data_IF_343956987704
#
_entry.id   IF_343956987704
#
_cell.length_a   1.000
_cell.length_b   1.000
_cell.length_c   1.000
_cell.angle_alpha   90.00
_cell.angle_beta   90.00
_cell.angle_gamma   90.00
#
_symmetry.space_group_name_H-M   'P 1'
#
loop_
_entity.id
_entity.type
_entity.pdbx_description
1 polymer ?
#
# COMPACT_ATOMS: atom_id res chain seq x y z
N UNK A 1 -8.59 7.56 17.66
CA UNK A 1 -7.99 8.40 16.81
C UNK A 1 -9.48 9.43 15.76
N UNK A 2 -10.07 10.79 16.36
CA UNK A 2 -11.24 10.93 16.15
C UNK A 2 -11.03 11.68 14.05
N UNK A 3 -9.99 12.14 14.06
CA UNK A 3 -9.87 13.02 12.83
C UNK A 3 -10.23 11.92 11.74
N UNK A 4 -10.42 10.92 11.31
CA UNK A 4 -10.17 9.97 10.38
C UNK A 4 -11.89 9.60 9.65
N UNK A 5 -12.79 10.46 11.66
CA UNK A 5 -14.44 9.98 11.59
C UNK A 5 -15.22 10.92 11.18
N UNK A 6 -14.29 12.10 10.98
CA UNK A 6 -15.04 13.61 10.24
C UNK A 6 -15.15 13.41 9.04
N UNK A 7 -16.08 13.28 8.48
CA UNK A 7 -16.51 13.35 6.75
C UNK A 7 -15.72 14.72 6.11
N UNK A 8 -15.41 15.82 6.81
CA UNK A 8 -14.70 16.71 6.00
C UNK A 8 -12.84 16.62 6.24
N UNK A 9 -12.64 15.16 7.04
CA UNK A 9 -11.36 14.85 6.84
C UNK A 9 -11.24 13.83 5.57
N UNK A 10 -12.25 13.53 4.84
CA UNK A 10 -12.24 13.23 2.95
C UNK A 10 -12.44 14.19 2.52
N UNK A 11 -12.68 15.22 2.17
CA UNK A 11 -13.38 15.95 1.62
C UNK A 11 -12.00 17.53 1.22
N UNK A 12 -12.46 17.80 -0.08
CA UNK A 12 -11.55 18.96 -0.15
C UNK A 12 -9.77 18.45 -0.83
N UNK A 13 -8.99 19.60 -0.63
CA UNK A 13 -7.64 19.37 -0.66
C UNK A 13 -6.93 18.62 0.59
N UNK A 14 -5.86 18.03 1.16
CA UNK A 14 -4.83 18.01 2.08
C UNK A 14 -3.60 18.34 1.60
N UNK A 15 -2.43 17.74 2.73
CA UNK A 15 -1.22 18.35 1.85
C UNK A 15 -0.59 17.04 3.22
N UNK A 16 0.57 16.18 2.60
CA UNK A 16 1.43 15.47 2.96
C UNK A 16 2.59 15.16 2.52
N UNK A 17 4.12 15.72 3.09
CA UNK A 17 4.93 15.77 2.78
C UNK A 17 5.59 16.88 1.67
N UNK A 18 4.69 17.87 1.83
CA UNK A 18 4.67 19.08 1.15
C UNK A 18 3.95 18.53 -0.13
N UNK A 19 3.49 17.79 -0.61
CA UNK A 19 2.59 17.49 -1.38
C UNK A 19 1.06 17.83 -1.40
N UNK A 20 0.05 18.76 -2.15
CA UNK A 20 -1.36 19.27 -1.81
C UNK A 20 -1.86 18.44 -2.98
N UNK A 21 -2.98 17.20 -2.69
CA UNK A 21 -4.06 16.63 -3.62
C UNK A 21 -5.38 16.51 -2.61
N UNK A 22 -6.17 16.42 -3.68
CA UNK A 22 -7.63 15.45 -3.19
C UNK A 22 -7.35 14.83 -1.72
N UNK A 23 -7.94 15.00 -0.35
CA UNK A 23 -7.96 14.52 0.50
C UNK A 23 -8.32 12.95 0.76
N UNK A 24 -9.11 12.87 -0.48
CA UNK A 24 -9.67 11.39 -0.59
C UNK A 24 -8.09 10.41 -1.72
N UNK A 25 -7.14 11.03 -2.34
CA UNK A 25 -6.37 10.47 -3.21
C UNK A 25 -4.75 10.31 -1.84
N UNK A 26 -4.91 11.53 -0.84
CA UNK A 26 -3.61 11.32 0.13
C UNK A 26 -4.09 10.27 1.01
N UNK A 27 -5.25 10.04 1.49
CA UNK A 27 -5.92 8.58 2.07
C UNK A 27 -5.57 7.43 1.71
N UNK A 28 -5.38 7.24 -0.05
CA UNK A 28 -5.69 6.15 -0.37
C UNK A 28 -3.95 6.14 -0.86
N UNK A 29 -3.12 7.24 -0.65
CA UNK A 29 -1.74 7.00 -0.43
C UNK A 29 -1.13 6.80 1.09
N UNK A 30 -1.78 7.22 2.21
CA UNK A 30 -1.78 6.94 3.57
C UNK A 30 -2.30 5.29 3.93
N UNK A 31 -3.36 4.76 3.44
CA UNK A 31 -3.66 3.54 3.39
C UNK A 31 -2.22 2.66 2.72
N UNK A 32 -1.95 2.85 1.45
CA UNK A 32 -0.42 2.09 0.75
C UNK A 32 0.61 2.40 1.85
N UNK A 33 1.04 3.57 2.55
CA UNK A 33 2.27 3.17 3.02
C UNK A 33 1.98 2.62 4.46
N UNK A 34 0.74 2.58 4.96
CA UNK A 34 0.68 1.84 6.51
C UNK A 34 0.50 0.78 6.43
N UNK A 35 -0.05 -0.11 5.05
CA UNK A 35 -0.28 -1.54 4.54
C UNK A 35 0.88 -2.08 4.43
N UNK A 36 2.15 -1.41 3.67
CA UNK A 36 3.13 -1.64 2.89
C UNK A 36 4.02 -1.75 4.14
N UNK A 37 4.32 -0.91 4.97
CA UNK A 37 5.57 -0.46 5.69
C UNK A 37 4.62 -1.17 6.79
N UNK A 38 3.55 -1.84 7.34
CA UNK A 38 3.01 -2.67 8.47
C UNK A 38 3.41 -3.85 7.92
N UNK A 39 3.63 -3.98 6.75
CA UNK A 39 3.37 -5.55 6.30
C UNK A 39 5.31 -5.41 6.74
N UNK A 40 5.91 -4.29 5.96
CA UNK A 40 7.86 -4.65 6.37
C UNK A 40 7.97 -4.65 7.41
N UNK A 41 7.24 -4.20 8.81
CA UNK A 41 7.64 -4.11 10.10
C UNK A 41 7.31 -6.01 10.37
N UNK A 42 6.43 -6.54 10.28
CA UNK A 42 5.75 -7.41 10.29
C UNK A 42 6.67 -8.51 9.81
N UNK A 43 7.17 -8.65 8.89
CA UNK A 43 8.13 -9.36 8.04
C UNK A 43 9.51 -9.47 8.81
N UNK A 44 10.08 -8.26 9.01
CA UNK A 44 10.88 -7.80 9.94
C UNK A 44 11.11 -7.99 11.20
N UNK A 45 9.93 -8.58 12.26
CA UNK A 45 10.04 -8.83 13.73
C UNK A 45 9.31 -9.91 13.55
N UNK A 46 9.16 -11.25 12.76
CA UNK A 46 8.46 -11.94 12.84
C UNK A 46 7.36 -12.26 13.37
N UNK A 47 6.64 -11.17 13.19
CA UNK A 47 5.01 -10.71 13.61
C UNK A 47 4.03 -11.16 12.57
N UNK A 48 3.29 -11.68 13.10
CA UNK A 48 1.49 -12.10 11.97
C UNK A 48 1.14 -10.46 11.38
N UNK A 49 1.03 -10.91 10.21
CA UNK A 49 0.19 -9.49 9.32
C UNK A 49 -1.08 -9.79 8.76
N UNK A 50 -2.19 -9.42 9.54
CA UNK A 50 -3.45 -9.72 8.65
C UNK A 50 -4.37 -8.65 8.35
N UNK A 51 -4.19 -8.16 7.82
CA UNK A 51 -4.87 -6.99 6.90
C UNK A 51 -6.69 -7.58 6.68
N UNK A 52 -7.40 -6.41 6.81
CA UNK A 52 -8.83 -7.00 6.45
C UNK A 52 -8.55 -6.69 4.93
N UNK A 53 -9.32 -8.22 4.38
CA UNK A 53 -9.62 -8.26 2.88
C UNK A 53 -10.14 -6.63 1.78
N UNK A 54 -11.06 -5.96 2.25
CA UNK A 54 -11.70 -4.97 2.08
C UNK A 54 -10.46 -4.07 1.43
N UNK A 55 -9.81 -3.79 2.63
CA UNK A 55 -8.17 -2.98 2.55
C UNK A 55 -7.27 -3.03 1.59
N UNK A 56 -6.96 -5.01 1.66
CA UNK A 56 -6.17 -5.78 0.69
C UNK A 56 -6.97 -5.00 -1.06
N UNK A 57 -8.28 -5.31 -0.69
CA UNK A 57 -8.71 -5.05 -2.36
C UNK A 57 -8.75 -3.98 -2.73
N UNK A 58 -8.86 -2.62 -1.54
CA UNK A 58 -9.22 -1.21 -1.98
C UNK A 58 -7.25 -1.15 -2.74
N UNK A 59 -6.28 -1.59 -1.70
CA UNK A 59 -5.25 -1.16 -1.90
C UNK A 59 -4.71 -1.69 -3.34
N UNK A 60 -4.97 -3.04 -3.83
CA UNK A 60 -4.39 -4.13 -4.94
C UNK A 60 -5.13 -2.57 -5.88
N UNK A 61 -6.49 -2.40 -6.01
CA UNK A 61 -6.84 -1.73 -7.29
C UNK A 61 -6.58 -0.13 -7.21
N UNK A 62 -5.60 0.13 -6.44
CA UNK A 62 -4.71 1.74 -6.52
C UNK A 62 -3.54 1.05 -6.31
N UNK A 63 -2.57 0.01 -6.39
CA UNK A 63 -1.57 0.32 -6.59
C UNK A 63 -1.60 -1.07 -8.13
N UNK A 64 -2.07 -0.97 -8.64
CA UNK A 64 -1.87 -1.93 -10.05
C UNK A 64 -2.22 -0.93 -11.00
N UNK A 65 -2.91 0.13 -11.07
CA UNK A 65 -2.54 0.93 -12.01
C UNK A 65 -1.22 1.81 -12.92
N UNK A 66 -0.70 2.22 -11.40
CA UNK A 66 0.40 2.69 -11.30
C UNK A 66 1.59 1.81 -11.80
N UNK A 67 1.65 0.27 -11.88
CA UNK A 67 2.54 0.03 -12.19
C UNK A 67 2.18 -0.93 -13.77
N UNK A 68 0.89 -0.49 -14.49
CA UNK A 68 0.82 -1.04 -15.73
C UNK A 68 0.63 -0.08 -16.58
N UNK A 69 0.61 1.33 -15.97
CA UNK A 69 0.36 2.52 -16.54
C UNK A 69 1.71 3.48 -16.50
N UNK A 70 1.34 4.72 -16.33
CA UNK A 70 2.94 5.65 -16.19
C UNK A 70 3.42 5.56 -15.63
N UNK A 71 5.04 5.02 -15.53
CA UNK A 71 5.81 4.74 -14.41
C UNK A 71 5.83 6.46 -13.31
N UNK A 72 5.28 6.36 -12.34
CA UNK A 72 5.76 7.62 -11.41
C UNK A 72 7.27 7.72 -11.03
N UNK A 73 8.24 7.99 -11.55
CA UNK A 73 9.62 7.40 -12.01
C UNK A 73 9.69 7.67 -10.14
N UNK A 74 10.17 6.55 -9.74
CA UNK A 74 11.04 5.71 -8.00
C UNK A 74 9.91 6.46 -6.93
N UNK A 75 8.31 5.99 -7.38
CA UNK A 75 7.46 5.55 -6.63
C UNK A 75 7.34 4.47 -6.24
N UNK A 76 7.76 2.98 -7.03
CA UNK A 76 7.54 1.47 -6.55
C UNK A 76 9.21 0.86 -7.83
N UNK A 77 9.76 0.18 -6.73
CA UNK A 77 10.49 -0.45 -7.46
C UNK A 77 9.66 -2.17 -8.87
N UNK A 78 10.65 -2.25 -10.01
CA UNK A 78 9.71 -2.93 -10.67
C UNK A 78 9.39 -4.48 -9.83
N UNK A 79 7.51 -4.57 -9.91
CA UNK A 79 7.15 -5.35 -9.69
C UNK A 79 8.06 -7.21 -9.70
N UNK A 80 7.86 -8.06 -8.55
CA UNK A 80 8.52 -9.20 -8.09
C UNK A 80 6.98 -10.07 -8.83
N UNK A 81 7.18 -11.08 -9.67
CA UNK A 81 6.58 -12.31 -9.85
C UNK A 81 5.83 -13.28 -9.16
N UNK A 82 5.00 -13.57 -9.33
CA UNK A 82 3.95 -14.10 -8.41
C UNK A 82 2.88 -14.73 -8.78
N UNK A 83 2.37 -16.32 -8.59
CA UNK A 83 1.31 -16.81 -8.80
C UNK A 83 0.36 -16.20 -9.12
N UNK A 84 -0.73 -16.08 -10.21
CA UNK A 84 -2.24 -15.87 -10.42
C UNK A 84 -2.96 -16.06 -9.07
N UNK A 85 -2.95 -17.13 -8.54
CA UNK A 85 -3.84 -17.37 -7.68
C UNK A 85 -3.13 -17.63 -5.97
N UNK A 86 -1.87 -16.65 -6.10
CA UNK A 86 -1.20 -16.38 -4.96
C UNK A 86 -2.33 -15.72 -3.92
N UNK A 87 -2.21 -15.56 -2.65
CA UNK A 87 -2.84 -14.54 -1.75
C UNK A 87 -2.47 -13.11 -2.16
N UNK A 88 -4.01 -12.59 -2.13
CA UNK A 88 -4.22 -10.89 -2.23
C UNK A 88 -3.03 -10.41 -2.10
N UNK A 89 -2.66 -10.02 -1.17
CA UNK A 89 -1.87 -9.34 -0.17
C UNK A 89 -0.47 -9.57 -1.26
N UNK A 90 -0.08 -10.82 -1.54
CA UNK A 90 1.01 -11.23 -1.81
C UNK A 90 1.23 -10.24 -2.76
N UNK A 91 0.37 -10.42 -4.16
CA UNK A 91 0.27 -10.21 -5.38
C UNK A 91 0.59 -8.25 -5.04
N UNK A 92 -0.44 -7.90 -4.30
CA UNK A 92 -0.32 -6.45 -4.28
C UNK A 92 1.07 -6.15 -3.31
N UNK A 93 1.79 -6.61 -2.87
CA UNK A 93 3.21 -6.60 -2.14
C UNK A 93 3.98 -6.46 -3.08
N UNK A 94 3.90 -7.59 -3.98
CA UNK A 94 5.07 -8.04 -5.23
C UNK A 94 4.45 -6.44 -6.03
N UNK A 95 3.48 -5.98 -6.27
CA UNK A 95 3.71 -4.83 -7.43
C UNK A 95 3.85 -3.41 -6.55
N UNK A 96 4.38 -3.46 -5.79
CA UNK A 96 5.42 -2.44 -4.98
C UNK A 96 7.00 -2.80 -5.41
N UNK A 97 7.41 -3.90 -5.60
CA UNK A 97 8.65 -4.52 -5.97
C UNK A 97 9.32 -5.11 -4.88
N UNK A 98 8.33 -5.31 -3.58
CA UNK A 98 8.89 -6.55 -2.87
C UNK A 98 8.79 -7.82 -3.22
N UNK A 99 9.59 -8.55 -2.76
CA UNK A 99 9.42 -10.03 -2.50
C UNK A 99 8.58 -10.49 -1.49
N UNK A 100 7.47 -10.91 -1.59
CA UNK A 100 6.36 -11.76 -0.68
C UNK A 100 6.78 -12.60 0.12
N UNK A 101 7.75 -13.37 -0.14
CA UNK A 101 8.50 -14.53 0.32
C UNK A 101 9.83 -14.06 1.54
N UNK A 102 10.14 -13.13 1.84
CA UNK A 102 11.20 -12.29 1.81
C UNK A 102 11.30 -12.63 3.35
N UNK A 103 12.17 -12.50 3.90
CA UNK A 103 12.44 -13.22 5.41
C UNK A 103 13.84 -12.91 5.91
N UNK A 104 14.07 -12.15 7.22
CA UNK A 104 15.34 -11.17 7.53
C UNK A 104 16.41 -12.63 7.87
N UNK A 105 17.45 -12.28 7.72
CA UNK A 105 18.46 -12.83 7.58
C UNK A 105 18.79 -13.42 9.21
N UNK A 106 18.83 -14.24 9.64
CA UNK A 106 19.45 -15.16 10.98
C UNK A 106 20.45 -14.73 11.43
#
# INVERSE_FOLDING_TARGET
MPAWREPAAWEGESEAGGVRLPAEMLAGVALQELTVHGWDLARATGQPFTPDALTVEVLHSAVAPFVTGEDVPGLFKAPVPVADDAPLLDRTIALTGRDPNWTPST
#
